data_IF_245047162716
#
_entry.id   IF_245047162716
#
_cell.length_a   1.000
_cell.length_b   1.000
_cell.length_c   1.000
_cell.angle_alpha   90.00
_cell.angle_beta   90.00
_cell.angle_gamma   90.00
#
_symmetry.space_group_name_H-M   'P 1'
#
loop_
_entity.id
_entity.type
_entity.pdbx_description
1 polymer ?
#
# COMPACT_ATOMS: atom_id res chain seq x y z
N UNK A 1 -89.02 8.17 13.75
CA UNK A 1 -88.20 8.01 15.38
C UNK A 1 -86.88 7.43 14.67
N UNK A 2 -85.38 8.00 14.41
CA UNK A 2 -84.32 7.36 14.79
C UNK A 2 -83.37 8.06 14.58
N UNK A 3 -82.38 8.78 15.44
CA UNK A 3 -81.42 9.75 15.53
C UNK A 3 -79.97 9.12 14.11
N UNK A 4 -80.10 9.76 13.57
CA UNK A 4 -78.47 9.22 13.03
C UNK A 4 -77.72 10.44 13.22
N UNK A 5 -76.28 10.26 14.12
CA UNK A 5 -75.59 10.62 14.81
C UNK A 5 -74.63 10.92 13.56
N UNK A 6 -74.41 11.67 12.77
CA UNK A 6 -73.05 12.03 11.74
C UNK A 6 -71.99 12.48 13.13
N UNK A 7 -70.65 11.39 12.72
CA UNK A 7 -69.46 11.17 13.06
C UNK A 7 -68.36 12.09 12.68
N UNK A 8 -68.11 13.13 11.95
CA UNK A 8 -67.04 13.13 11.55
C UNK A 8 -65.43 13.35 11.81
N UNK A 9 -64.68 12.04 11.67
CA UNK A 9 -63.66 11.50 11.92
C UNK A 9 -62.57 12.64 11.37
N UNK A 10 -62.02 13.52 11.61
CA UNK A 10 -61.25 14.59 11.44
C UNK A 10 -60.14 13.09 11.41
N UNK A 11 -59.50 13.21 10.20
CA UNK A 11 -57.83 12.30 10.26
C UNK A 11 -56.77 13.46 10.06
N UNK A 12 -56.36 13.44 11.13
CA UNK A 12 -54.44 14.39 11.31
C UNK A 12 -53.81 13.41 10.45
N UNK A 13 -53.47 14.32 9.75
CA UNK A 13 -52.28 13.52 8.52
C UNK A 13 -51.21 14.27 8.85
N UNK A 14 -50.46 13.54 10.10
CA UNK A 14 -48.94 13.79 11.01
C UNK A 14 -48.11 13.38 9.85
N UNK A 15 -47.79 14.84 8.73
CA UNK A 15 -46.54 14.57 7.53
C UNK A 15 -45.29 14.12 8.58
N UNK A 16 -44.63 13.64 8.96
CA UNK A 16 -43.32 13.31 9.35
C UNK A 16 -42.79 13.38 8.03
N UNK A 17 -42.11 14.88 8.39
CA UNK A 17 -40.86 15.29 8.26
C UNK A 17 -40.04 14.70 8.67
N UNK A 18 -39.50 13.58 8.01
CA UNK A 18 -38.27 12.74 7.69
C UNK A 18 -36.82 13.73 7.34
N UNK A 19 -36.13 14.34 8.66
CA UNK A 19 -34.97 15.30 8.55
C UNK A 19 -33.69 13.46 7.54
N UNK A 20 -34.18 13.43 6.42
CA UNK A 20 -32.82 12.94 5.95
C UNK A 20 -31.17 13.54 6.71
N UNK A 21 -30.51 13.42 7.87
CA UNK A 21 -30.01 13.23 8.03
C UNK A 21 -28.97 13.42 7.27
N UNK A 22 -28.36 14.52 6.69
CA UNK A 22 -27.64 14.67 5.48
C UNK A 22 -26.14 13.49 5.73
N UNK A 23 -26.19 12.27 5.88
CA UNK A 23 -25.06 11.44 6.18
C UNK A 23 -23.46 12.93 5.51
N UNK A 24 -22.71 12.83 6.71
CA UNK A 24 -21.49 13.56 6.89
C UNK A 24 -20.70 12.89 5.99
N UNK A 25 -19.99 13.38 4.75
CA UNK A 25 -19.00 12.82 3.86
C UNK A 25 -17.87 12.16 4.53
N UNK A 26 -16.87 11.64 4.36
CA UNK A 26 -15.88 10.77 4.42
C UNK A 26 -14.78 11.50 5.03
N UNK A 27 -14.78 12.91 4.56
CA UNK A 27 -14.22 14.34 4.94
C UNK A 27 -14.47 14.45 6.49
N UNK A 28 -15.71 14.89 6.44
CA UNK A 28 -16.43 15.53 7.53
C UNK A 28 -16.04 14.25 8.55
N UNK A 29 -16.45 13.18 8.55
CA UNK A 29 -15.78 12.49 9.81
C UNK A 29 -14.73 12.27 10.11
N UNK A 30 -13.11 12.21 9.09
CA UNK A 30 -12.37 12.43 9.44
C UNK A 30 -11.78 13.96 10.20
N UNK A 31 -12.52 14.95 9.69
CA UNK A 31 -12.14 16.21 10.29
C UNK A 31 -13.19 16.15 11.70
N UNK A 32 -14.16 16.06 11.80
CA UNK A 32 -14.90 15.88 13.10
C UNK A 32 -13.68 14.97 13.79
N UNK A 33 -13.53 13.81 13.46
CA UNK A 33 -12.86 13.05 14.41
C UNK A 33 -11.30 13.21 14.46
N UNK A 34 -11.17 14.33 14.21
CA UNK A 34 -9.81 15.23 14.36
C UNK A 34 -8.36 14.54 13.60
N UNK A 35 -8.44 12.85 13.07
CA UNK A 35 -7.84 11.83 12.94
C UNK A 35 -7.55 11.83 11.33
N UNK A 36 -6.75 11.28 10.71
CA UNK A 36 -6.48 10.28 9.59
C UNK A 36 -5.89 8.90 10.20
N UNK A 37 -6.57 7.97 9.91
CA UNK A 37 -6.18 6.60 10.24
C UNK A 37 -5.32 5.83 9.40
N UNK A 38 -4.16 5.51 9.60
CA UNK A 38 -3.71 4.55 7.90
C UNK A 38 -2.40 3.03 8.81
N UNK A 39 -2.80 2.15 7.80
CA UNK A 39 -1.42 1.04 8.24
C UNK A 39 -0.53 1.68 8.32
N UNK A 40 0.31 1.20 9.48
CA UNK A 40 1.88 1.13 9.62
C UNK A 40 2.22 -0.28 9.70
N UNK A 41 3.34 -0.86 8.59
CA UNK A 41 4.02 -1.94 8.64
C UNK A 41 5.29 -2.03 8.86
N UNK A 42 5.41 -2.98 10.05
CA UNK A 42 6.95 -2.84 10.98
C UNK A 42 7.86 -3.34 9.56
N UNK A 43 9.24 -2.86 9.97
CA UNK A 43 10.27 -3.51 9.46
C UNK A 43 9.90 -3.44 7.70
N UNK A 44 9.29 -2.53 7.39
CA UNK A 44 9.09 -2.01 5.71
C UNK A 44 9.75 -0.74 5.34
N UNK A 45 11.03 -0.49 5.63
CA UNK A 45 11.98 0.23 5.05
C UNK A 45 11.98 0.15 3.27
N UNK A 46 11.84 0.91 2.27
CA UNK A 46 11.95 2.98 3.31
C UNK A 46 10.17 3.20 3.22
N UNK A 47 9.32 2.43 3.08
CA UNK A 47 7.48 2.82 3.44
C UNK A 47 7.34 2.95 4.78
N UNK A 48 7.92 2.37 5.43
CA UNK A 48 7.08 2.14 7.16
C UNK A 48 8.23 1.73 8.14
N UNK A 49 8.97 2.61 8.44
CA UNK A 49 9.87 2.33 10.03
C UNK A 49 8.86 3.07 11.24
N UNK A 50 8.84 2.28 12.13
CA UNK A 50 8.82 2.69 13.97
C UNK A 50 9.98 2.32 14.43
N UNK A 51 10.83 3.64 15.06
CA UNK A 51 11.47 3.75 16.27
C UNK A 51 11.11 2.60 17.46
N UNK A 52 11.70 2.03 18.17
CA UNK A 52 11.72 0.96 18.76
C UNK A 52 11.65 1.54 20.49
N UNK A 53 12.70 2.88 20.14
CA UNK A 53 12.74 3.66 21.86
C UNK A 53 11.42 4.34 21.49
N UNK A 54 11.58 5.39 20.81
CA UNK A 54 10.33 6.54 21.06
C UNK A 54 8.40 6.05 20.18
N UNK A 55 8.76 5.33 19.82
CA UNK A 55 7.57 4.39 19.07
C UNK A 55 6.92 4.89 17.92
N UNK A 56 7.67 6.60 17.37
CA UNK A 56 7.56 7.20 16.18
C UNK A 56 7.64 6.46 14.91
N UNK A 57 7.09 6.52 13.93
CA UNK A 57 6.21 6.39 12.48
C UNK A 57 7.61 6.85 11.49
N UNK A 58 8.09 6.90 11.17
CA UNK A 58 8.84 7.15 9.78
C UNK A 58 8.68 6.22 8.46
N UNK A 59 9.60 7.39 7.45
CA UNK A 59 9.28 6.58 6.03
C UNK A 59 8.73 7.02 4.62
N UNK A 60 8.71 7.18 3.13
CA UNK A 60 7.75 8.07 3.10
C UNK A 60 6.59 7.83 2.71
N UNK A 61 6.10 6.66 2.76
CA UNK A 61 4.75 6.35 3.07
C UNK A 61 3.76 7.38 4.06
N UNK A 62 4.57 7.28 5.37
CA UNK A 62 4.16 7.86 6.39
C UNK A 62 4.54 10.20 6.20
N UNK A 63 5.13 10.05 5.54
CA UNK A 63 5.56 11.55 4.83
C UNK A 63 3.98 12.09 3.86
N UNK A 64 4.02 11.09 2.74
CA UNK A 64 2.27 11.44 1.98
C UNK A 64 1.70 11.23 3.29
N UNK A 65 0.88 10.03 3.96
CA UNK A 65 0.23 10.76 4.82
C UNK A 65 -0.17 11.69 5.82
N UNK A 66 1.15 11.98 6.40
CA UNK A 66 0.98 13.44 6.93
C UNK A 66 0.71 14.67 6.16
N UNK A 67 0.98 14.62 4.94
CA UNK A 67 0.94 15.51 4.24
C UNK A 67 -0.53 15.58 3.87
N UNK A 68 -1.17 14.43 3.60
CA UNK A 68 -2.65 14.22 3.75
C UNK A 68 -3.03 14.57 4.67
N UNK A 69 -2.88 14.30 6.01
CA UNK A 69 -3.49 14.67 7.51
C UNK A 69 -3.46 16.06 7.23
N UNK A 70 -2.34 17.00 7.35
CA UNK A 70 -2.17 18.32 7.13
C UNK A 70 -2.93 19.07 6.70
N UNK A 71 -3.21 18.29 4.92
CA UNK A 71 -4.44 19.07 3.88
C UNK A 71 -5.94 19.08 4.62
N UNK A 72 -5.94 17.89 5.48
CA UNK A 72 -7.27 18.18 5.73
C UNK A 72 -7.29 18.91 7.14
N UNK A 73 -6.60 19.34 7.93
CA UNK A 73 -6.23 19.83 9.19
C UNK A 73 -6.29 19.18 10.02
N UNK A 74 -6.01 17.85 10.19
CA UNK A 74 -6.21 16.58 11.26
C UNK A 74 -4.78 16.33 11.75
N UNK A 75 -4.75 15.07 12.82
CA UNK A 75 -3.55 14.39 13.52
C UNK A 75 -3.31 13.16 12.40
N UNK A 76 -2.20 12.69 12.46
CA UNK A 76 -1.89 11.01 12.07
C UNK A 76 -1.85 10.31 13.41
N UNK A 77 -2.81 9.10 12.76
CA UNK A 77 -2.45 8.20 13.71
C UNK A 77 -2.24 7.31 12.85
N UNK A 78 -1.40 5.70 13.15
CA UNK A 78 -0.22 4.64 12.40
C UNK A 78 -1.43 3.66 13.29
N UNK A 79 -1.64 2.81 12.75
CA UNK A 79 -2.08 1.50 13.34
C UNK A 79 -1.16 0.28 12.92
N UNK A 80 -0.69 -0.50 13.71
CA UNK A 80 -0.03 -1.91 12.99
C UNK A 80 -0.67 -3.20 12.64
N UNK A 81 -0.51 -3.07 11.50
CA UNK A 81 -0.72 -3.79 10.48
C UNK A 81 0.06 -4.73 9.66
N UNK A 82 -0.60 -5.46 8.87
CA UNK A 82 0.46 -6.32 7.97
C UNK A 82 -0.29 -5.87 6.31
N UNK A 83 0.69 -6.21 5.74
CA UNK A 83 0.29 -5.93 4.16
C UNK A 83 -0.63 -6.87 3.51
N UNK A 84 -0.88 -8.46 3.87
CA UNK A 84 -1.93 -8.92 3.95
C UNK A 84 -3.16 -7.95 4.65
N UNK A 85 -3.08 -7.78 5.80
CA UNK A 85 -4.08 -7.05 6.55
C UNK A 85 -4.64 -5.64 6.01
N UNK A 86 -3.77 -5.17 5.36
CA UNK A 86 -3.78 -3.45 5.51
C UNK A 86 -5.48 -3.49 4.18
N UNK A 87 -5.40 -4.20 3.07
CA UNK A 87 -6.46 -4.06 2.58
C UNK A 87 -7.74 -4.43 3.44
N UNK A 88 -8.11 -5.19 4.61
CA UNK A 88 -8.93 -5.68 5.26
C UNK A 88 -9.26 -4.34 6.59
N UNK A 89 -8.42 -3.66 6.54
CA UNK A 89 -8.12 -2.69 7.31
C UNK A 89 -8.96 -1.30 7.03
N UNK A 90 -8.48 -1.16 5.90
CA UNK A 90 -9.25 -0.05 4.78
C UNK A 90 -10.58 -0.59 4.43
N UNK A 91 -10.82 -1.75 4.48
CA UNK A 91 -12.36 -2.28 4.05
C UNK A 91 -12.72 -2.16 5.18
N UNK A 92 -12.64 -3.03 6.44
CA UNK A 92 -13.61 -2.22 7.10
C UNK A 92 -14.08 -1.42 8.36
N UNK A 93 -12.86 -0.12 7.69
CA UNK A 93 -13.10 1.06 8.34
C UNK A 93 -11.95 1.41 9.43
N UNK A 94 -11.11 0.34 9.54
CA UNK A 94 -10.06 0.30 10.94
C UNK A 94 -9.40 1.26 10.59
N UNK A 95 -8.85 1.46 9.27
CA UNK A 95 -8.01 2.43 8.86
C UNK A 95 -8.58 3.30 8.00
N UNK A 96 -8.71 5.07 7.61
CA UNK A 96 -9.38 5.63 6.45
C UNK A 96 -8.63 5.34 4.97
N UNK A 97 -7.19 5.29 5.05
CA UNK A 97 -6.72 4.76 3.65
C UNK A 97 -5.63 4.35 3.86
N UNK A 98 -4.91 3.51 2.88
CA UNK A 98 -3.32 2.94 3.27
C UNK A 98 -2.51 3.29 1.55
N UNK A 99 -1.05 3.63 2.46
CA UNK A 99 -0.27 4.16 1.23
C UNK A 99 0.43 3.04 0.83
N UNK A 100 0.94 2.93 -0.35
CA UNK A 100 1.96 2.24 -0.98
C UNK A 100 1.50 0.64 -1.51
N UNK A 101 0.32 0.91 -1.76
CA UNK A 101 -0.47 -0.16 -2.33
C UNK A 101 -0.37 -0.49 -3.92
N UNK A 102 -0.22 -1.71 -4.10
CA UNK A 102 -0.13 -2.21 -5.41
C UNK A 102 -1.78 -2.45 -5.83
N UNK A 103 -2.39 -1.74 -6.69
CA UNK A 103 -3.47 -1.91 -7.68
C UNK A 103 -3.38 -2.90 -8.69
N UNK A 104 -4.00 -3.89 -7.89
CA UNK A 104 -4.01 -5.49 -8.46
C UNK A 104 -6.00 -5.68 -8.87
N UNK A 105 -6.25 -6.09 -9.82
CA UNK A 105 -7.47 -6.28 -10.02
C UNK A 105 -8.03 -7.24 -9.08
N UNK A 106 -7.69 -8.37 -8.22
CA UNK A 106 -8.43 -8.69 -6.98
C UNK A 106 -8.09 -7.89 -5.81
N UNK A 107 -7.51 -7.05 -5.47
CA UNK A 107 -7.79 -6.09 -4.11
C UNK A 107 -8.60 -5.00 -4.80
N UNK A 108 -9.01 -4.75 -5.78
CA UNK A 108 -9.93 -3.63 -6.26
C UNK A 108 -11.40 -4.23 -6.75
N UNK A 109 -11.83 -5.45 -6.02
CA UNK A 109 -12.95 -6.30 -5.56
C UNK A 109 -13.19 -6.00 -4.21
N UNK A 110 -12.20 -5.37 -3.16
CA UNK A 110 -12.61 -5.19 -2.20
C UNK A 110 -12.62 -3.56 -1.32
N UNK A 111 -11.60 -2.87 -2.60
CA UNK A 111 -11.40 -1.14 -2.28
C UNK A 111 -11.27 -0.70 -3.11
N UNK A 112 -11.54 0.83 -3.30
CA UNK A 112 -10.43 2.04 -3.97
C UNK A 112 -9.84 2.37 -4.53
N UNK A 113 -9.19 2.75 -5.66
CA UNK A 113 -7.75 3.18 -5.48
C UNK A 113 -7.50 4.78 -5.94
N UNK A 114 -6.64 5.49 -5.76
CA UNK A 114 -6.41 6.44 -5.78
C UNK A 114 -5.60 6.60 -6.99
N UNK A 115 -5.75 7.31 -8.04
CA UNK A 115 -4.82 7.44 -9.42
C UNK A 115 -3.09 7.20 -8.38
N UNK A 116 -1.83 6.74 -9.42
CA UNK A 116 -0.87 6.54 -9.17
C UNK A 116 0.06 8.00 -8.30
N UNK A 117 0.74 7.42 -6.47
CA UNK A 117 1.48 7.91 -6.13
C UNK A 117 3.00 8.34 -7.10
N UNK A 118 3.30 6.78 -7.38
CA UNK A 118 4.74 6.48 -7.88
C UNK A 118 4.26 4.87 -8.74
N UNK A 119 5.65 4.32 -9.88
CA UNK A 119 5.27 3.50 -10.20
C UNK A 119 6.68 2.55 -9.52
N UNK A 120 6.60 1.34 -9.16
CA UNK A 120 7.69 0.46 -8.41
C UNK A 120 8.15 -0.69 -9.23
N UNK A 121 8.85 -1.15 -9.27
CA UNK A 121 9.35 -2.14 -9.95
C UNK A 121 9.61 -3.75 -9.38
N UNK A 122 9.51 -4.71 -9.65
CA UNK A 122 9.52 -5.87 -9.18
C UNK A 122 11.19 -6.69 -9.82
N UNK A 123 11.84 -7.20 -8.17
CA UNK A 123 13.28 -7.54 -8.39
C UNK A 123 13.15 -8.68 -7.75
N UNK A 124 14.69 -9.70 -7.98
CA UNK A 124 15.22 -10.36 -6.65
C UNK A 124 16.34 -9.59 -6.19
N UNK A 125 16.52 -9.81 -4.88
CA UNK A 125 17.35 -10.01 -3.99
C UNK A 125 17.75 -11.14 -3.81
N UNK A 126 19.14 -11.38 -3.71
CA UNK A 126 19.90 -12.76 -4.02
C UNK A 126 21.57 -12.53 -3.73
N UNK A 127 22.23 -13.31 -3.25
CA UNK A 127 23.71 -13.24 -3.39
C UNK A 127 23.95 -14.45 -4.33
N UNK A 128 23.19 -15.02 -5.16
CA UNK A 128 23.80 -15.94 -6.96
C UNK A 128 24.05 -14.86 -7.83
N UNK A 129 24.99 -14.94 -7.88
CA UNK A 129 25.41 -14.20 -9.55
C UNK A 129 25.05 -14.73 -10.43
N UNK A 130 24.91 -16.10 -10.49
CA UNK A 130 24.23 -16.56 -11.77
C UNK A 130 22.59 -16.25 -12.36
N UNK A 131 21.84 -15.97 -11.32
CA UNK A 131 21.08 -15.35 -11.30
C UNK A 131 20.52 -13.62 -12.42
N UNK A 132 21.80 -12.81 -12.28
CA UNK A 132 21.81 -11.63 -12.95
C UNK A 132 21.43 -12.05 -14.27
N UNK A 133 20.98 -10.79 -14.71
CA UNK A 133 20.89 -10.30 -16.04
C UNK A 133 19.51 -11.93 -16.66
N UNK A 134 19.15 -12.07 -15.81
CA UNK A 134 17.83 -13.41 -16.23
C UNK A 134 16.88 -12.74 -16.55
N UNK A 135 16.00 -13.30 -17.16
CA UNK A 135 14.77 -12.85 -17.53
C UNK A 135 13.63 -14.12 -16.30
N UNK A 136 12.84 -13.20 -15.94
CA UNK A 136 11.57 -14.11 -15.38
C UNK A 136 11.50 -15.77 -16.32
N UNK A 137 11.21 -15.99 -17.59
CA UNK A 137 10.73 -16.71 -18.07
C UNK A 137 12.48 -17.86 -17.81
N UNK A 138 13.40 -17.52 -17.54
CA UNK A 138 14.59 -18.25 -17.09
C UNK A 138 14.37 -18.87 -15.85
N UNK A 139 13.99 -17.89 -14.95
CA UNK A 139 13.40 -17.83 -13.47
C UNK A 139 12.88 -18.66 -13.15
N UNK A 140 11.63 -18.91 -13.98
CA UNK A 140 10.79 -19.43 -13.72
C UNK A 140 11.27 -21.37 -14.31
N UNK A 141 11.81 -21.64 -13.41
CA UNK A 141 12.74 -23.08 -13.32
C UNK A 141 12.65 -23.72 -12.15
N UNK A 142 12.17 -25.71 -12.09
CA UNK A 142 11.87 -26.19 -10.63
C UNK A 142 13.20 -25.92 -9.86
N UNK A 143 14.76 -25.61 -10.81
CA UNK A 143 15.98 -25.98 -9.97
C UNK A 143 15.90 -24.47 -9.19
N UNK A 144 15.42 -23.07 -9.49
CA UNK A 144 15.47 -22.33 -7.99
C UNK A 144 13.51 -22.33 -7.46
N UNK A 145 14.62 -21.88 -6.15
CA UNK A 145 13.82 -21.38 -5.27
C UNK A 145 13.83 -20.06 -4.81
N UNK A 146 12.73 -19.18 -4.55
CA UNK A 146 12.63 -18.08 -4.38
C UNK A 146 11.59 -17.52 -2.89
N UNK A 147 11.93 -16.85 -1.92
CA UNK A 147 11.09 -16.54 -0.98
C UNK A 147 10.35 -15.30 -1.35
N UNK A 148 9.10 -14.87 -0.70
CA UNK A 148 8.01 -14.30 -0.60
C UNK A 148 7.17 -14.04 0.85
N UNK A 149 6.91 -12.37 0.90
CA UNK A 149 6.07 -12.68 1.86
C UNK A 149 4.43 -12.80 1.63
N UNK A 150 3.52 -13.88 1.86
CA UNK A 150 2.42 -14.36 1.58
C UNK A 150 1.11 -13.30 1.56
N UNK A 151 0.71 -12.86 0.54
CA UNK A 151 -0.35 -11.94 0.22
C UNK A 151 -0.11 -10.64 -0.07
N UNK A 152 1.18 -10.66 -0.12
CA UNK A 152 2.00 -9.07 -1.01
C UNK A 152 1.99 -9.22 -2.45
N UNK A 153 2.13 -8.28 -2.88
CA UNK A 153 2.19 -8.01 -4.19
C UNK A 153 3.49 -8.85 -4.99
N UNK A 154 4.68 -9.00 -4.63
CA UNK A 154 5.64 -10.04 -4.69
C UNK A 154 4.84 -11.73 -4.89
N UNK A 155 4.06 -11.66 -4.09
CA UNK A 155 3.48 -13.39 -4.08
C UNK A 155 2.44 -13.40 -5.14
N UNK A 156 2.10 -12.08 -5.38
CA UNK A 156 1.30 -12.68 -6.78
C UNK A 156 1.74 -12.43 -7.95
N UNK A 157 2.92 -11.95 -8.23
CA UNK A 157 3.77 -11.95 -9.07
C UNK A 157 4.35 -13.34 -9.05
N UNK A 158 5.19 -13.50 -8.31
CA UNK A 158 5.82 -14.97 -8.23
C UNK A 158 4.24 -16.53 -8.99
N UNK A 159 3.07 -15.99 -8.68
CA UNK A 159 2.50 -17.01 -9.08
C UNK A 159 2.08 -16.74 -10.43
N UNK A 160 2.27 -16.07 -11.39
CA UNK A 160 2.00 -15.24 -12.42
C UNK A 160 3.50 -15.51 -13.19
N UNK A 161 4.72 -15.09 -12.99
CA UNK A 161 5.59 -15.31 -13.68
C UNK A 161 6.71 -16.62 -13.46
N UNK A 162 6.44 -17.44 -11.93
CA UNK A 162 7.49 -18.14 -11.42
C UNK A 162 6.51 -19.61 -10.87
N UNK A 163 5.36 -20.03 -12.16
CA UNK A 163 4.43 -20.96 -11.56
C UNK A 163 5.41 -22.11 -11.32
N UNK A 164 6.57 -22.33 -12.17
CA UNK A 164 7.19 -24.01 -12.25
C UNK A 164 8.33 -23.65 -10.94
N UNK A 165 8.85 -22.67 -10.60
CA UNK A 165 9.75 -22.12 -9.45
C UNK A 165 9.40 -22.40 -7.93
N UNK A 166 9.99 -23.35 -7.21
CA UNK A 166 9.97 -23.46 -5.61
C UNK A 166 9.46 -22.01 -5.16
N UNK A 167 8.45 -21.77 -4.92
CA UNK A 167 8.22 -20.71 -3.93
C UNK A 167 7.78 -20.90 -2.40
N UNK A 168 8.51 -20.05 -1.56
CA UNK A 168 8.46 -20.17 -0.27
C UNK A 168 7.75 -19.04 0.30
N UNK A 169 6.79 -18.85 0.96
CA UNK A 169 5.72 -18.25 1.28
C UNK A 169 5.52 -18.28 2.91
N UNK A 170 6.29 -17.17 3.85
CA UNK A 170 6.12 -16.65 4.71
C UNK A 170 4.98 -15.64 5.30
N UNK A 171 4.73 -15.78 6.51
CA UNK A 171 3.91 -14.72 7.29
C UNK A 171 4.28 -13.11 7.11
N UNK A 172 5.85 -13.42 7.41
CA UNK A 172 6.91 -11.82 7.39
C UNK A 172 7.72 -11.65 6.69
N UNK A 173 8.39 -10.47 6.15
CA UNK A 173 9.45 -10.20 5.28
C UNK A 173 10.36 -10.72 5.99
N UNK A 174 10.53 -10.80 7.63
CA UNK A 174 12.14 -10.77 8.41
C UNK A 174 12.32 -12.49 8.09
N UNK A 175 10.56 -13.28 8.13
CA UNK A 175 10.93 -14.72 7.72
C UNK A 175 11.45 -15.14 6.24
N UNK A 176 10.97 -14.57 5.19
CA UNK A 176 12.07 -14.98 3.78
C UNK A 176 13.01 -14.39 3.41
N UNK A 177 13.48 -12.96 4.13
CA UNK A 177 15.16 -12.38 4.32
C UNK A 177 15.82 -13.60 4.89
N UNK A 178 15.64 -14.04 6.22
CA UNK A 178 15.93 -15.25 6.83
C UNK A 178 16.15 -16.80 5.63
N UNK A 179 15.36 -17.10 5.17
CA UNK A 179 15.34 -17.81 4.24
C UNK A 179 16.46 -18.03 3.13
N UNK A 180 16.59 -16.91 2.42
CA UNK A 180 17.38 -16.28 1.67
C UNK A 180 19.15 -16.59 2.44
N UNK A 181 19.29 -15.82 3.51
CA UNK A 181 20.56 -15.36 4.30
C UNK A 181 20.96 -16.83 4.56
N UNK A 182 20.24 -17.66 4.88
CA UNK A 182 20.33 -19.07 5.55
C UNK A 182 20.07 -20.10 4.06
N UNK A 183 20.78 -19.71 2.90
CA UNK A 183 20.70 -20.71 1.70
C UNK A 183 19.35 -21.20 1.40
N UNK A 184 18.37 -21.25 2.40
CA UNK A 184 17.00 -21.76 1.93
C UNK A 184 16.59 -21.62 0.84
N UNK A 185 16.52 -20.17 0.37
CA UNK A 185 15.94 -19.71 -1.11
C UNK A 185 17.22 -19.16 -1.87
N UNK A 186 17.48 -19.10 -2.94
CA UNK A 186 17.88 -18.83 -4.09
C UNK A 186 17.80 -17.03 -4.20
N UNK A 187 16.80 -16.75 -3.72
CA UNK A 187 16.65 -15.07 -3.53
C UNK A 187 14.99 -14.72 -3.09
N UNK A 188 14.69 -13.61 -2.65
CA UNK A 188 13.93 -12.88 -2.50
C UNK A 188 13.20 -12.13 -3.64
N UNK A 189 11.69 -12.67 -3.95
CA UNK A 189 11.19 -11.86 -4.87
C UNK A 189 10.46 -10.28 -3.81
N UNK A 190 10.93 -9.27 -4.24
CA UNK A 190 10.82 -7.95 -3.57
C UNK A 190 10.59 -6.73 -4.71
N UNK A 191 9.89 -5.66 -4.17
CA UNK A 191 10.22 -4.02 -4.68
C UNK A 191 11.84 -3.81 -5.07
N UNK A 192 11.81 -3.06 -5.96
CA UNK A 192 13.46 -2.53 -5.68
C UNK A 192 13.50 -1.27 -4.41
N UNK A 193 12.46 -0.37 -4.63
CA UNK A 193 13.01 0.38 -3.37
C UNK A 193 13.25 -0.29 -1.83
N UNK A 194 12.29 -1.73 -2.01
CA UNK A 194 12.51 -2.39 -0.39
C UNK A 194 14.37 -3.23 -0.75
N UNK A 195 14.07 -3.52 -1.59
CA UNK A 195 15.35 -4.45 -1.79
C UNK A 195 16.73 -3.53 -2.17
N UNK A 196 16.84 -2.46 -2.90
CA UNK A 196 17.54 -1.52 -2.72
C UNK A 196 18.16 -1.71 -0.51
N UNK A 197 17.55 -1.02 -0.16
CA UNK A 197 17.63 -0.87 1.17
C UNK A 197 17.57 -1.89 2.12
N UNK A 198 17.33 -3.25 1.70
CA UNK A 198 17.50 -4.68 2.33
C UNK A 198 18.42 -4.83 2.23
N UNK A 199 19.34 -4.63 0.94
CA UNK A 199 20.82 -5.35 0.48
C UNK A 199 22.08 -3.92 1.39
N UNK A 200 21.54 -3.35 1.80
CA UNK A 200 21.93 -2.10 2.73
C UNK A 200 21.96 -2.64 4.20
N UNK A 201 21.57 -2.99 4.45
CA UNK A 201 21.01 -3.90 5.87
C UNK A 201 21.36 -4.82 6.09
N UNK A 202 21.30 -5.99 4.96
CA UNK A 202 21.66 -7.29 5.11
C UNK A 202 22.43 -7.69 4.27
N UNK A 203 24.33 -7.26 3.75
CA UNK A 203 25.00 -7.83 3.27
C UNK A 203 25.03 -9.02 2.46
N UNK A 204 24.29 -9.90 2.85
CA UNK A 204 24.55 -11.44 2.89
C UNK A 204 24.06 -11.79 1.91
N UNK A 205 22.76 -10.86 1.64
CA UNK A 205 21.46 -11.15 0.70
C UNK A 205 22.23 -10.61 -0.44
N UNK A 206 23.39 -10.18 -0.61
CA UNK A 206 23.84 -9.68 -2.05
C UNK A 206 23.59 -9.17 -2.80
N UNK A 207 22.83 -8.76 -3.88
CA UNK A 207 22.54 -7.35 -4.86
C UNK A 207 20.78 -7.69 -5.54
N UNK A 208 20.22 -6.59 -5.63
CA UNK A 208 19.08 -6.27 -6.07
C UNK A 208 19.49 -6.92 -7.88
N UNK A 209 18.51 -7.67 -8.65
CA UNK A 209 18.53 -8.01 -10.02
C UNK A 209 17.09 -7.31 -10.13
N UNK A 210 17.28 -6.98 -11.44
CA UNK A 210 16.26 -6.96 -12.03
C UNK A 210 16.12 -7.85 -13.36
N UNK A 211 14.92 -8.71 -13.31
CA UNK A 211 14.52 -9.47 -14.54
C UNK A 211 13.65 -8.93 -15.79
N UNK A 212 14.31 -9.50 -16.83
CA UNK A 212 13.36 -9.29 -18.03
C UNK A 212 12.54 -9.81 -18.65
N UNK A 213 11.18 -8.94 -18.64
CA UNK A 213 11.17 -7.65 -18.72
C UNK A 213 10.91 -7.12 -17.63
N UNK A 214 11.43 -5.88 -17.74
CA UNK A 214 11.16 -5.22 -16.27
C UNK A 214 9.21 -4.76 -16.17
N UNK A 215 9.32 -5.40 -14.59
CA UNK A 215 7.49 -5.30 -14.39
C UNK A 215 7.77 -4.77 -13.28
N UNK A 216 6.57 -3.32 -13.86
CA UNK A 216 6.34 -2.35 -13.06
C UNK A 216 4.69 -2.10 -12.62
N UNK A 217 4.56 -1.80 -11.61
CA UNK A 217 3.29 -1.09 -11.26
C UNK A 217 3.08 0.15 -10.99
N UNK A 218 1.33 0.65 -11.03
CA UNK A 218 1.55 1.54 -9.79
C UNK A 218 0.93 1.25 -8.44
N UNK A 219 2.07 2.03 -7.40
CA UNK A 219 1.82 2.37 -6.28
C UNK A 219 0.73 3.56 -6.20
N UNK A 220 -0.62 2.80 -5.54
CA UNK A 220 -1.79 3.69 -5.36
C UNK A 220 -1.72 4.15 -4.10
N UNK A 221 -3.01 4.52 -3.49
CA UNK A 221 -3.49 5.21 -2.02
C UNK A 221 -4.81 4.17 -2.23
N UNK A 222 -4.90 2.85 -1.53
CA UNK A 222 -5.84 2.44 -1.42
C UNK A 222 -7.27 3.45 -0.23
N UNK A 223 -8.38 3.26 -0.55
CA UNK A 223 -9.35 3.66 -0.35
C UNK A 223 -10.34 2.80 -0.12
N UNK A 224 -11.43 2.92 1.06
CA UNK A 224 -12.69 2.27 1.22
C UNK A 224 -13.70 2.47 0.00
N UNK A 225 -14.29 1.07 -0.27
CA UNK A 225 -14.98 1.28 -1.60
C UNK A 225 -16.86 2.61 -0.61
N UNK A 226 -17.19 2.17 0.06
CA UNK A 226 -17.94 2.89 0.85
C UNK A 226 -18.22 4.00 1.33
N UNK A 227 -16.45 5.10 0.79
CA UNK A 227 -15.91 6.39 0.84
C UNK A 227 -17.17 7.00 0.08
N UNK A 228 -17.25 8.31 -0.04
CA UNK A 228 -18.27 9.27 -0.35
C UNK A 228 -17.00 9.35 -1.82
N UNK A 229 -17.62 10.28 -2.63
CA UNK A 229 -17.17 9.98 -4.01
C UNK A 229 -16.06 11.53 -4.04
N UNK A 230 -16.31 12.40 -3.10
CA UNK A 230 -15.49 13.64 -2.73
C UNK A 230 -14.34 12.96 -2.04
N UNK A 231 -14.67 12.43 -1.17
CA UNK A 231 -12.92 12.04 -0.57
C UNK A 231 -12.46 11.40 -1.49
N UNK A 232 -12.79 10.29 -2.54
CA UNK A 232 -12.13 9.29 -3.45
C UNK A 232 -11.48 10.80 -4.35
N UNK A 233 -11.84 11.53 -5.05
CA UNK A 233 -11.84 12.72 -5.31
C UNK A 233 -10.67 13.37 -4.84
N UNK A 234 -10.62 13.31 -3.76
CA UNK A 234 -9.89 14.45 -3.36
C UNK A 234 -8.17 13.82 -2.98
N UNK A 235 -8.55 12.28 -2.53
CA UNK A 235 -7.01 11.33 -2.54
C UNK A 235 -6.54 11.47 -4.06
N UNK A 236 -7.61 11.33 -4.91
CA UNK A 236 -6.89 10.88 -6.51
C UNK A 236 -6.45 12.53 -7.04
N UNK A 237 -6.89 13.30 -6.35
CA UNK A 237 -6.33 15.15 -7.01
C UNK A 237 -5.08 15.41 -5.78
N UNK A 238 -4.83 14.88 -4.85
CA UNK A 238 -3.70 14.74 -3.63
C UNK A 238 -2.40 14.05 -4.68
N UNK A 239 -3.01 12.87 -5.18
CA UNK A 239 -1.67 11.84 -5.45
C UNK A 239 -1.25 12.44 -6.96
N UNK A 240 -2.07 12.64 -7.43
CA UNK A 240 -1.55 13.36 -9.15
C UNK A 240 -0.68 14.77 -8.80
N UNK A 241 -1.23 15.28 -8.01
CA UNK A 241 -0.59 16.77 -7.72
C UNK A 241 0.87 16.65 -7.30
N UNK A 242 0.55 15.39 -6.25
CA UNK A 242 2.08 15.28 -5.28
C UNK A 242 2.98 14.59 -6.95
N UNK A 243 2.55 13.88 -7.73
CA UNK A 243 3.36 13.18 -8.43
C UNK A 243 3.49 14.02 -9.54
N UNK A 244 2.91 15.03 -9.73
CA UNK A 244 3.31 15.88 -11.08
C UNK A 244 4.36 17.24 -10.56
N UNK A 245 4.44 16.92 -9.59
CA UNK A 245 5.39 18.61 -8.97
C UNK A 245 6.53 18.00 -8.18
N UNK A 246 6.73 16.55 -8.46
CA UNK A 246 7.76 15.88 -7.64
C UNK A 246 7.45 15.46 -6.18
N UNK A 247 6.86 16.34 -5.61
CA UNK A 247 6.98 15.43 -3.88
C UNK A 247 6.66 13.86 -3.68
N UNK A 248 6.11 13.07 -3.90
CA UNK A 248 6.25 11.88 -4.04
C UNK A 248 7.93 11.74 -4.30
N UNK A 249 8.98 11.86 -5.56
CA UNK A 249 9.40 11.27 -5.61
C UNK A 249 10.80 11.65 -4.79
N UNK A 250 9.98 13.25 -3.92
CA UNK A 250 11.70 14.12 -2.85
C UNK A 250 11.01 13.02 -1.77
N UNK A 251 10.11 12.52 -1.21
CA UNK A 251 10.12 11.86 -0.20
C UNK A 251 10.82 10.51 0.07
N UNK A 252 10.52 9.80 -1.42
CA UNK A 252 11.00 8.61 -1.45
C UNK A 252 12.50 8.64 -1.62
N UNK A 253 13.51 9.60 -2.46
CA UNK A 253 14.66 10.06 -2.28
C UNK A 253 15.36 10.15 -0.59
N UNK A 254 14.52 10.91 -0.63
CA UNK A 254 14.95 11.37 1.28
C UNK A 254 14.81 10.00 2.01
N UNK A 255 13.41 9.47 1.98
CA UNK A 255 13.81 8.05 2.81
C UNK A 255 14.83 7.17 2.47
N UNK A 256 15.11 7.08 1.16
CA UNK A 256 16.62 6.28 0.92
C UNK A 256 17.79 6.76 1.15
N UNK A 257 17.60 7.95 1.07
CA UNK A 257 18.88 8.92 1.52
C UNK A 257 19.04 8.36 3.05
N UNK A 258 18.35 8.05 4.19
CA UNK A 258 18.54 7.81 5.46
C UNK A 258 19.44 6.20 5.42
N UNK A 259 19.55 5.87 4.55
CA UNK A 259 19.86 4.44 4.08
C UNK A 259 21.63 4.62 3.44
N UNK A 260 22.03 5.79 2.79
CA UNK A 260 22.83 6.26 2.06
C UNK A 260 22.42 5.88 0.77
N UNK A 261 21.19 5.86 0.13
CA UNK A 261 20.89 4.98 -1.21
C UNK A 261 20.94 6.54 -2.06
N UNK A 262 21.52 7.02 -3.11
CA UNK A 262 21.06 7.86 -3.69
C UNK A 262 20.44 7.76 -5.06
N UNK A 263 19.75 8.71 -5.50
CA UNK A 263 18.97 8.22 -6.82
C UNK A 263 20.08 7.55 -8.07
N UNK A 264 21.22 8.11 -8.27
CA UNK A 264 22.19 7.53 -9.06
C UNK A 264 22.31 6.16 -8.53
N UNK A 265 22.73 5.85 -7.69
CA UNK A 265 22.06 4.24 -7.72
C UNK A 265 21.71 3.17 -7.83
N UNK A 266 20.06 4.02 -8.30
CA UNK A 266 19.25 3.71 -9.39
C UNK A 266 19.79 2.64 -10.40
N UNK A 267 18.77 1.27 -10.89
CA UNK A 267 19.87 0.88 -11.86
C UNK A 267 18.35 1.43 -12.77
N UNK A 268 19.69 1.55 -14.06
CA UNK A 268 19.04 2.58 -15.31
C UNK A 268 17.84 2.07 -15.97
N UNK A 269 16.74 3.14 -16.23
CA UNK A 269 15.56 2.94 -16.51
C UNK A 269 14.49 2.65 -15.87
N UNK A 270 15.38 3.22 -14.32
CA UNK A 270 14.26 3.01 -13.20
C UNK A 270 13.87 4.80 -13.05
N UNK A 271 12.09 4.68 -12.91
CA UNK A 271 12.11 5.82 -12.54
C UNK A 271 10.86 6.02 -11.55
N UNK A 272 10.69 7.06 -10.82
CA UNK A 272 8.68 7.08 -10.21
C UNK A 272 7.89 7.77 -10.58
N UNK A 273 7.85 8.08 -12.12
CA UNK A 273 6.88 8.71 -13.08
C UNK A 273 6.79 7.52 -14.03
N UNK A 274 5.61 7.70 -14.52
CA UNK A 274 5.26 6.46 -15.52
C UNK A 274 5.22 7.67 -16.73
#
# INVERSE_FOLDING_TARGET
MSWLKQILGAVAVVATLGSAAAQAGTIDDIRARGVLKIPGILNEDPYFNKDPRTGEWRGFAIEMARDVAKTLGVKLEVVESSWANSILDVQSGKVDVAFGITATPQRALSVSFSNPTYFNSFVIVSPKKELEGMSWAQLNDPKYTFSVDLGSSQDLITQQYLPKANILRFKTRDEAIVAVAGGKADGLVNTMLNGLVMTKKVTTLGAVQVPTPVLSTPSVVAINQGADENFKAFVSAWADYNRRIGNNQTWIVNSLGTFGIKLDDMPKGFGFGG
#
